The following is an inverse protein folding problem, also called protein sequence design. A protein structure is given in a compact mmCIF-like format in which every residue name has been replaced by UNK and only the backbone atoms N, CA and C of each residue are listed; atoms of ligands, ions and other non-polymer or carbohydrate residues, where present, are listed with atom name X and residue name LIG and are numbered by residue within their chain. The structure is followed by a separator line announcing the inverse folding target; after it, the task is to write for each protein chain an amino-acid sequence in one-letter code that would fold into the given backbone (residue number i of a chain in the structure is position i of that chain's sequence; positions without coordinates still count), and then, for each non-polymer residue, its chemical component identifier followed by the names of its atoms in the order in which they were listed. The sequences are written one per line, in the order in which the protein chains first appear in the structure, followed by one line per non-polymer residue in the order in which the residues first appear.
data_IF_375326642658
#
_entry.id   IF_375326642658
#
_cell.length_a   1.000
_cell.length_b   1.000
_cell.length_c   1.000
_cell.angle_alpha   90.00
_cell.angle_beta   90.00
_cell.angle_gamma   90.00
#
_symmetry.space_group_name_H-M   'P 1'
#
loop_
_entity.id
_entity.type
_entity.pdbx_description
1 polymer ?
#
# COMPACT_ATOMS: atom_id res chain seq x y z
N UNK A 1 44.03 -14.32 39.87
CA UNK A 1 44.37 -14.10 41.07
C UNK A 1 42.85 -13.07 40.77
N UNK A 2 41.84 -13.57 41.20
CA UNK A 2 41.00 -13.65 42.74
C UNK A 2 40.41 -12.42 43.03
N UNK A 3 39.56 -11.95 42.92
CA UNK A 3 38.31 -11.03 43.69
C UNK A 3 36.79 -10.75 42.91
N UNK A 4 35.82 -11.40 43.18
CA UNK A 4 35.07 -11.65 44.24
C UNK A 4 33.68 -10.60 43.76
N UNK A 5 32.45 -11.39 44.00
CA UNK A 5 31.41 -11.40 44.01
C UNK A 5 30.97 -10.22 45.32
N UNK A 6 29.93 -9.60 45.11
CA UNK A 6 28.63 -9.01 46.20
C UNK A 6 27.68 -8.54 45.77
N UNK A 7 26.79 -9.75 45.59
CA UNK A 7 25.38 -9.74 46.10
C UNK A 7 25.12 -8.89 47.31
N UNK A 8 23.99 -7.81 46.92
CA UNK A 8 22.76 -7.39 48.07
C UNK A 8 21.70 -7.45 47.72
N UNK A 9 21.19 -8.61 48.26
CA UNK A 9 19.59 -9.24 48.77
C UNK A 9 19.36 -8.20 50.05
N UNK A 10 18.15 -6.97 49.97
CA UNK A 10 17.86 -6.88 50.83
C UNK A 10 16.45 -7.49 50.77
N UNK A 11 16.35 -8.35 52.49
CA UNK A 11 15.12 -8.77 52.67
C UNK A 11 15.01 -7.49 53.79
N UNK A 12 13.76 -7.04 53.52
CA UNK A 12 12.35 -6.35 54.60
C UNK A 12 11.44 -7.03 54.81
N UNK A 13 11.34 -7.98 55.61
CA UNK A 13 9.53 -8.55 56.07
C UNK A 13 9.55 -7.73 57.27
N UNK A 14 8.47 -6.86 57.37
CA UNK A 14 7.45 -7.38 58.54
C UNK A 14 6.09 -6.43 58.49
N UNK A 15 5.02 -7.32 58.43
CA UNK A 15 3.88 -7.28 58.90
C UNK A 15 3.11 -5.63 58.46
N UNK A 16 2.18 -5.77 57.75
CA UNK A 16 0.99 -4.92 57.87
C UNK A 16 -0.26 -5.57 57.57
N UNK A 17 -0.86 -5.62 58.40
CA UNK A 17 -1.60 -6.72 58.02
C UNK A 17 -3.24 -5.90 58.27
N UNK A 18 -3.52 -5.65 56.04
CA UNK A 18 -4.37 -4.72 55.51
C UNK A 18 -5.66 -5.55 55.14
N UNK A 19 -6.99 -5.99 55.44
CA UNK A 19 -7.87 -6.24 54.77
C UNK A 19 -7.63 -6.67 53.56
N UNK A 20 -8.27 -8.11 53.38
CA UNK A 20 -8.46 -8.59 51.81
C UNK A 20 -9.49 -7.47 51.08
N UNK A 21 -9.62 -6.40 50.50
CA UNK A 21 -10.65 -6.43 49.73
C UNK A 21 -11.24 -7.04 48.86
N UNK A 22 -12.42 -7.73 48.40
CA UNK A 22 -12.68 -8.45 47.90
C UNK A 22 -12.69 -8.05 46.51
N UNK A 23 -12.49 -9.18 45.85
CA UNK A 23 -12.70 -8.78 44.13
C UNK A 23 -13.65 -8.20 43.66
N UNK A 24 -13.67 -7.30 42.87
CA UNK A 24 -14.93 -6.34 42.07
C UNK A 24 -15.60 -7.99 41.20
N UNK A 25 -16.83 -7.97 41.87
CA UNK A 25 -17.69 -9.18 41.21
C UNK A 25 -17.24 -8.62 39.30
N UNK A 26 -17.02 -9.05 38.81
CA UNK A 26 -17.25 -8.51 36.95
C UNK A 26 -18.72 -8.78 36.20
N UNK A 27 -19.49 -7.19 36.46
CA UNK A 27 -20.22 -6.55 36.24
C UNK A 27 -20.49 -7.11 34.36
N UNK A 28 -21.36 -7.84 34.90
CA UNK A 28 -22.01 -8.32 32.71
C UNK A 28 -22.54 -7.32 32.20
N UNK A 29 -21.68 -6.69 31.41
CA UNK A 29 -22.21 -5.61 30.50
C UNK A 29 -23.46 -5.77 30.40
N UNK A 30 -24.56 -4.97 29.98
CA UNK A 30 -25.87 -5.11 29.70
C UNK A 30 -26.31 -5.38 28.35
N UNK A 31 -26.84 -6.84 28.17
CA UNK A 31 -27.04 -7.37 26.92
C UNK A 31 -28.03 -6.52 26.31
N UNK A 32 -27.59 -5.35 25.41
CA UNK A 32 -27.92 -4.69 24.49
C UNK A 32 -29.16 -5.57 23.51
N UNK A 33 -30.35 -5.33 23.82
CA UNK A 33 -31.19 -5.94 22.94
C UNK A 33 -31.28 -5.25 21.44
N UNK A 34 -31.25 -5.99 20.52
CA UNK A 34 -31.61 -5.71 19.12
C UNK A 34 -32.13 -4.28 18.79
N UNK A 35 -31.86 -3.67 18.68
CA UNK A 35 -32.57 -2.20 18.41
C UNK A 35 -33.43 -2.67 16.79
N UNK A 36 -34.70 -2.25 16.64
CA UNK A 36 -35.67 -2.62 15.49
C UNK A 36 -34.86 -2.41 14.50
N UNK A 37 -34.83 -3.12 13.29
CA UNK A 37 -34.15 -2.43 12.01
C UNK A 37 -35.00 -1.93 11.58
N UNK A 38 -34.30 -0.33 11.48
CA UNK A 38 -35.05 0.09 10.44
C UNK A 38 -35.46 -0.19 9.28
N UNK A 39 -36.86 -0.27 8.97
CA UNK A 39 -37.71 -0.25 7.98
C UNK A 39 -37.37 0.54 6.55
N UNK A 40 -36.90 0.56 5.35
CA UNK A 40 -36.80 1.60 4.47
C UNK A 40 -37.85 2.17 3.84
N UNK A 41 -37.46 3.61 4.45
CA UNK A 41 -38.22 4.49 4.23
C UNK A 41 -38.50 5.49 2.56
N UNK A 42 -39.16 6.15 2.08
CA UNK A 42 -39.39 6.48 0.86
C UNK A 42 -38.24 8.08 1.10
N UNK A 43 -37.39 8.07 0.21
CA UNK A 43 -36.52 9.33 -0.11
C UNK A 43 -35.57 9.60 1.46
N UNK A 44 -35.13 8.63 2.31
CA UNK A 44 -34.17 8.29 3.09
C UNK A 44 -32.64 7.23 2.42
N UNK A 45 -31.74 7.57 3.58
CA UNK A 45 -30.82 6.59 3.26
C UNK A 45 -30.51 5.75 4.85
N UNK A 46 -30.74 4.23 3.72
CA UNK A 46 -31.04 3.30 4.86
C UNK A 46 -29.25 2.35 4.62
N UNK A 47 -29.30 1.61 5.80
CA UNK A 47 -27.93 0.55 5.76
C UNK A 47 -28.58 -1.02 5.46
N UNK A 48 -28.70 -1.45 4.33
CA UNK A 48 -29.54 -3.33 4.66
C UNK A 48 -28.32 -4.07 5.01
N UNK A 49 -28.32 -4.29 6.18
CA UNK A 49 -27.58 -5.37 7.34
C UNK A 49 -27.67 -6.66 6.93
N UNK A 50 -29.18 -6.86 6.36
CA UNK A 50 -29.70 -8.13 6.43
C UNK A 50 -28.92 -8.58 4.42
N UNK A 51 -29.47 -7.65 4.11
CA UNK A 51 -28.26 -8.01 2.75
C UNK A 51 -26.78 -8.91 2.80
N UNK A 52 -25.98 -9.02 3.67
CA UNK A 52 -25.42 -9.91 4.17
C UNK A 52 -24.17 -8.76 3.63
N UNK A 53 -22.67 -9.40 4.26
CA UNK A 53 -21.44 -8.56 4.29
C UNK A 53 -20.94 -8.52 2.43
N UNK A 54 -20.71 -7.18 2.02
CA UNK A 54 -19.84 -7.17 0.97
C UNK A 54 -18.19 -7.63 0.75
N UNK A 55 -17.51 -7.77 1.94
CA UNK A 55 -16.69 -7.84 1.74
C UNK A 55 -15.89 -6.88 2.74
N UNK A 56 -14.73 -7.15 3.04
CA UNK A 56 -13.59 -6.00 3.82
C UNK A 56 -13.46 -5.22 2.76
N UNK A 57 -13.31 -3.83 2.96
CA UNK A 57 -12.60 -2.80 2.11
C UNK A 57 -10.96 -3.15 2.38
N UNK A 58 -10.59 -3.06 1.42
CA UNK A 58 -9.35 -3.21 1.25
C UNK A 58 -8.62 -2.22 1.67
N UNK A 59 -7.34 -2.39 2.43
CA UNK A 59 -6.43 -0.88 2.91
C UNK A 59 -6.06 -0.11 1.67
N UNK A 60 -5.80 -0.63 0.80
CA UNK A 60 -4.98 0.02 -0.71
C UNK A 60 -5.88 0.96 -1.14
N UNK A 61 -7.20 0.76 -0.91
CA UNK A 61 -8.28 1.91 -1.62
C UNK A 61 -8.06 3.30 -1.36
N UNK A 62 -7.31 3.39 0.46
CA UNK A 62 -6.48 4.47 0.67
C UNK A 62 -4.95 5.00 -0.40
N UNK A 63 -5.51 4.53 -1.48
CA UNK A 63 -4.12 4.82 -1.93
C UNK A 63 -3.71 6.41 -2.89
N UNK A 64 -2.31 7.01 -2.98
CA UNK A 64 -2.21 8.13 -3.89
C UNK A 64 -1.04 7.89 -5.28
N UNK A 65 -0.96 8.97 -5.76
CA UNK A 65 0.15 8.98 -6.70
C UNK A 65 0.97 10.15 -6.37
N UNK A 66 2.38 9.73 -6.73
CA UNK A 66 3.90 10.34 -6.17
C UNK A 66 4.60 10.25 -7.20
N UNK A 67 4.72 11.54 -7.54
CA UNK A 67 5.78 12.14 -8.81
C UNK A 67 7.39 12.77 -8.01
N UNK A 68 8.37 12.98 -9.06
CA UNK A 68 9.37 13.81 -7.85
C UNK A 68 9.33 15.09 -8.21
N UNK A 69 8.34 15.40 -8.63
CA UNK A 69 8.17 17.10 -8.43
C UNK A 69 7.15 17.30 -7.43
N UNK A 70 6.73 16.13 -6.53
CA UNK A 70 6.12 16.71 -5.36
C UNK A 70 6.65 16.73 -3.96
N UNK A 71 7.14 17.90 -3.42
CA UNK A 71 7.56 17.47 -2.30
C UNK A 71 6.59 18.08 -1.10
N UNK A 72 6.19 17.41 -0.08
CA UNK A 72 5.82 17.71 1.13
C UNK A 72 6.50 19.22 2.06
N UNK A 73 6.08 20.31 2.38
CA UNK A 73 6.08 20.76 3.26
C UNK A 73 6.55 20.76 4.19
N UNK A 74 7.85 21.22 4.82
CA UNK A 74 8.44 20.58 6.41
C UNK A 74 7.26 20.83 7.38
N UNK A 75 6.40 21.94 6.74
CA UNK A 75 5.02 21.83 8.33
C UNK A 75 4.14 21.05 8.10
N UNK A 76 3.99 20.07 6.98
CA UNK A 76 3.21 19.29 7.01
C UNK A 76 3.63 17.79 6.63
N UNK A 77 4.77 17.92 7.01
CA UNK A 77 4.75 16.17 7.03
C UNK A 77 4.37 15.45 8.40
N UNK A 78 4.13 15.64 9.28
CA UNK A 78 3.10 14.98 10.25
C UNK A 78 2.42 14.42 9.70
N UNK A 79 1.43 15.57 9.16
CA UNK A 79 -0.02 15.55 8.76
C UNK A 79 0.22 14.34 7.43
N UNK A 80 1.30 14.38 6.82
CA UNK A 80 1.20 13.64 5.42
C UNK A 80 1.88 12.30 5.74
N UNK A 81 2.41 11.70 6.73
CA UNK A 81 3.17 10.73 7.45
C UNK A 81 1.92 9.86 7.71
N UNK A 82 0.80 10.38 8.76
CA UNK A 82 -0.10 10.23 9.42
C UNK A 82 -1.17 9.82 9.22
N UNK A 83 -1.53 10.60 7.51
CA UNK A 83 -2.60 11.04 6.89
C UNK A 83 -3.72 9.72 6.84
N UNK A 84 -3.48 8.51 6.93
CA UNK A 84 -3.71 7.23 5.91
C UNK A 84 -3.41 6.45 5.02
N UNK A 85 -2.43 6.88 4.66
CA UNK A 85 -2.40 6.35 3.30
C UNK A 85 -1.47 5.18 3.16
N UNK A 86 -1.97 4.01 2.35
CA UNK A 86 -1.60 2.68 2.63
C UNK A 86 -0.75 2.20 1.44
N UNK A 87 -1.01 2.90 0.49
CA UNK A 87 -0.32 2.82 -1.09
C UNK A 87 0.18 4.19 -1.47
N UNK A 88 1.29 3.94 -2.19
CA UNK A 88 1.89 4.95 -2.74
C UNK A 88 2.58 4.57 -4.00
N UNK A 89 2.08 5.15 -5.47
CA UNK A 89 2.59 4.84 -6.43
C UNK A 89 2.96 5.81 -7.19
N UNK A 90 4.68 5.54 -7.47
CA UNK A 90 5.91 6.05 -8.30
C UNK A 90 6.09 5.87 -9.81
N UNK A 91 6.72 6.09 -10.49
CA UNK A 91 6.27 7.72 -10.24
C UNK A 91 4.55 7.84 -11.20
N UNK A 92 4.05 9.19 -10.66
CA UNK A 92 3.14 9.66 -11.16
C UNK A 92 2.52 10.04 -12.32
N UNK A 93 1.53 9.88 -12.86
CA UNK A 93 1.39 10.01 -14.26
C UNK A 93 2.13 9.87 -15.54
N UNK A 94 2.49 10.41 -16.69
CA UNK A 94 3.17 10.60 -17.83
C UNK A 94 4.42 10.37 -17.67
N UNK A 95 5.23 11.25 -16.41
CA UNK A 95 6.43 11.60 -16.34
C UNK A 95 7.45 10.03 -16.34
N UNK A 96 6.65 8.75 -15.70
CA UNK A 96 7.62 7.54 -15.76
C UNK A 96 7.67 7.18 -17.11
N UNK A 97 6.92 7.71 -18.15
CA UNK A 97 7.09 7.49 -20.04
C UNK A 97 7.67 8.15 -20.57
N UNK A 98 8.11 9.34 -19.66
CA UNK A 98 8.94 10.07 -20.54
C UNK A 98 10.16 10.25 -19.83
N UNK A 99 10.36 9.69 -18.66
CA UNK A 99 12.14 10.04 -17.78
C UNK A 99 12.58 8.36 -17.70
N UNK A 100 13.97 8.62 -17.12
CA UNK A 100 14.50 7.34 -16.71
C UNK A 100 14.45 7.15 -15.02
N UNK A 101 14.37 6.44 -14.42
CA UNK A 101 13.64 6.66 -12.68
C UNK A 101 15.02 5.89 -12.41
N UNK A 102 16.22 7.08 -11.97
CA UNK A 102 16.96 6.43 -11.05
C UNK A 102 17.29 5.76 -9.63
N UNK A 103 18.74 5.23 -9.33
CA UNK A 103 18.41 4.54 -8.41
C UNK A 103 18.39 5.22 -7.17
N UNK A 104 18.97 6.71 -6.92
CA UNK A 104 18.52 7.75 -5.81
C UNK A 104 16.96 8.03 -5.75
N UNK A 105 16.53 7.89 -6.98
CA UNK A 105 14.61 8.38 -7.24
C UNK A 105 14.17 7.13 -6.34
N UNK A 106 14.59 5.73 -6.08
CA UNK A 106 14.12 4.68 -5.73
C UNK A 106 14.43 4.39 -4.48
N UNK A 107 14.95 4.69 -3.67
CA UNK A 107 15.96 5.06 -2.59
C UNK A 107 15.23 6.12 -1.94
N UNK A 108 14.95 7.24 -1.99
CA UNK A 108 14.48 8.08 -1.78
C UNK A 108 12.67 7.88 -1.52
N UNK A 109 12.56 7.06 -2.69
CA UNK A 109 10.67 7.05 -2.40
C UNK A 109 10.39 6.05 -1.56
N UNK A 110 11.59 4.59 -1.31
CA UNK A 110 11.01 3.69 -0.30
C UNK A 110 11.07 3.74 1.08
N UNK A 111 12.20 5.27 1.44
CA UNK A 111 12.57 5.80 2.58
C UNK A 111 10.94 6.61 3.00
N UNK A 112 10.40 7.72 1.94
CA UNK A 112 9.02 8.15 2.10
C UNK A 112 7.75 6.93 2.30
N UNK A 113 8.15 5.77 1.74
CA UNK A 113 7.47 5.09 1.94
C UNK A 113 6.78 4.33 3.54
N UNK A 114 8.29 4.05 3.42
CA UNK A 114 8.22 3.68 4.94
C UNK A 114 7.88 4.85 5.95
N UNK A 115 8.11 5.88 6.11
CA UNK A 115 8.07 6.53 6.34
C UNK A 115 6.09 7.05 6.66
N UNK A 116 5.73 6.72 5.63
CA UNK A 116 4.13 6.77 5.64
C UNK A 116 3.50 5.74 6.21
N UNK A 117 4.42 4.59 6.47
CA UNK A 117 3.44 3.11 6.41
C UNK A 117 2.79 2.49 5.21
N UNK A 118 2.99 3.06 3.77
CA UNK A 118 2.51 2.88 2.70
C UNK A 118 2.86 1.41 2.11
N UNK A 119 2.47 0.44 1.40
CA UNK A 119 2.86 -0.27 0.38
C UNK A 119 3.42 0.74 -0.82
N UNK A 120 4.33 0.09 -1.50
CA UNK A 120 4.87 0.85 -2.93
C UNK A 120 4.64 0.60 -4.10
N UNK A 121 4.09 0.90 -4.75
CA UNK A 121 3.97 0.44 -6.28
C UNK A 121 4.50 1.22 -7.49
N UNK A 122 5.75 0.47 -7.86
CA UNK A 122 6.45 1.27 -9.00
C UNK A 122 6.09 1.20 -10.75
N UNK A 123 5.82 1.95 -11.39
CA UNK A 123 5.52 1.87 -12.56
C UNK A 123 6.74 2.17 -13.79
N UNK A 124 6.99 0.76 -13.71
CA UNK A 124 8.32 0.92 -14.92
C UNK A 124 7.81 2.01 -15.96
N UNK A 125 8.91 1.69 -17.16
CA UNK A 125 8.56 3.10 -18.54
C UNK A 125 8.60 1.76 -19.25
N UNK A 126 7.00 2.18 -20.11
CA UNK A 126 6.68 1.30 -21.53
C UNK A 126 7.28 1.91 -22.29
N UNK A 127 6.88 3.01 -22.88
CA UNK A 127 7.30 4.10 -23.69
C UNK A 127 8.59 4.67 -23.87
N UNK A 128 9.52 4.19 -24.66
CA UNK A 128 10.76 4.56 -25.00
C UNK A 128 11.88 3.50 -24.12
N UNK A 129 11.12 2.87 -23.09
CA UNK A 129 11.80 2.23 -22.69
C UNK A 129 11.96 0.45 -23.17
N UNK A 130 12.76 -0.20 -22.59
CA UNK A 130 12.92 -1.78 -22.40
C UNK A 130 12.33 -2.68 -21.54
N UNK A 131 12.28 -4.17 -21.75
CA UNK A 131 11.93 -5.05 -20.96
C UNK A 131 13.27 -5.18 -19.80
N UNK A 132 14.90 -5.24 -20.76
CA UNK A 132 15.51 -4.76 -19.60
C UNK A 132 15.99 -4.26 -18.35
N UNK A 133 15.60 -3.07 -19.23
CA UNK A 133 15.34 -1.63 -17.71
C UNK A 133 14.52 -2.24 -16.88
N UNK A 134 13.04 -2.70 -17.36
CA UNK A 134 12.10 -2.89 -16.18
C UNK A 134 12.64 -4.10 -15.69
N UNK A 135 13.07 -5.30 -15.82
CA UNK A 135 13.86 -5.74 -15.34
C UNK A 135 14.94 -5.56 -14.36
N UNK A 136 16.14 -4.91 -14.69
CA UNK A 136 17.36 -4.32 -14.10
C UNK A 136 16.75 -3.69 -13.00
N UNK A 137 15.22 -2.46 -13.04
CA UNK A 137 14.53 -1.49 -12.04
C UNK A 137 14.11 -2.67 -10.90
N UNK A 138 13.05 -3.72 -10.64
CA UNK A 138 13.14 -5.14 -10.39
C UNK A 138 14.50 -5.64 -9.28
N UNK A 139 15.03 -5.97 -10.48
CA UNK A 139 16.66 -6.36 -9.90
C UNK A 139 17.26 -5.59 -8.36
N UNK A 140 17.56 -4.22 -9.05
CA UNK A 140 17.69 -3.10 -8.11
C UNK A 140 17.05 -3.07 -6.99
N UNK A 141 16.04 -3.18 -7.07
CA UNK A 141 14.84 -2.86 -6.05
C UNK A 141 14.53 -3.95 -5.26
N UNK A 142 14.69 -5.24 -5.47
CA UNK A 142 14.07 -6.40 -4.96
C UNK A 142 15.72 -7.06 -4.66
N UNK A 143 16.31 -7.25 -5.42
CA UNK A 143 17.20 -8.47 -5.44
C UNK A 143 18.24 -7.60 -4.48
N UNK A 144 18.99 -6.77 -5.20
CA UNK A 144 20.02 -6.00 -4.36
C UNK A 144 20.09 -4.91 -3.23
N UNK A 145 19.25 -4.14 -3.06
CA UNK A 145 18.74 -3.63 -1.82
C UNK A 145 17.59 -4.20 -1.29
N UNK A 146 17.16 -5.50 -1.45
CA UNK A 146 15.99 -5.96 -0.50
C UNK A 146 14.92 -5.47 -0.18
N UNK A 147 14.34 -4.55 -1.09
CA UNK A 147 13.11 -3.64 -0.20
C UNK A 147 11.78 -4.34 -0.63
N UNK A 148 11.72 -5.48 -1.40
CA UNK A 148 10.70 -6.15 -1.28
C UNK A 148 9.11 -5.68 -1.67
N UNK A 149 9.41 -4.56 -2.70
CA UNK A 149 8.12 -3.81 -3.38
C UNK A 149 7.56 -5.19 -4.13
N UNK A 150 6.11 -5.41 -3.56
CA UNK A 150 5.43 -6.33 -4.71
C UNK A 150 4.28 -5.74 -5.35
N UNK A 151 3.69 -4.54 -5.42
CA UNK A 151 3.16 -3.99 -6.50
C UNK A 151 4.01 -3.13 -7.49
N UNK A 152 3.76 -3.68 -8.94
CA UNK A 152 4.76 -3.02 -9.82
C UNK A 152 3.45 -2.70 -10.68
N UNK A 153 3.40 -1.94 -12.12
CA UNK A 153 2.84 -1.37 -13.40
C UNK A 153 3.72 -1.31 -14.27
N UNK A 154 3.31 -1.46 -15.47
CA UNK A 154 4.03 -0.90 -16.88
C UNK A 154 3.27 -0.42 -17.21
N UNK A 155 4.13 0.63 -17.76
CA UNK A 155 3.45 2.08 -18.21
C UNK A 155 2.29 3.09 -17.38
N UNK A 156 1.68 4.05 -17.87
CA UNK A 156 1.15 4.75 -17.21
C UNK A 156 -0.18 4.65 -17.95
N UNK A 157 -0.69 5.68 -18.99
CA UNK A 157 -2.12 5.43 -19.94
C UNK A 157 -1.45 5.13 -21.42
N UNK A 158 -1.39 3.79 -21.77
CA UNK A 158 -0.85 3.52 -23.05
C UNK A 158 -2.02 4.11 -24.04
N UNK A 159 -3.04 4.16 -23.81
CA UNK A 159 -4.15 4.31 -24.66
C UNK A 159 -3.56 5.65 -25.14
N UNK A 160 -3.26 6.90 -24.80
CA UNK A 160 -2.98 8.13 -25.00
C UNK A 160 -1.48 8.43 -26.15
N UNK A 161 -0.91 7.10 -26.08
CA UNK A 161 0.15 7.71 -26.57
C UNK A 161 -0.17 7.35 -28.69
N UNK A 162 0.37 8.32 -29.27
CA UNK A 162 -0.31 8.35 -30.34
C UNK A 162 0.84 7.30 -31.00
N UNK A 163 0.17 6.59 -32.23
CA UNK A 163 0.77 5.40 -32.49
C UNK A 163 0.90 4.05 -32.16
N UNK A 164 0.30 3.50 -30.95
CA UNK A 164 0.28 2.42 -29.70
C UNK A 164 -1.48 2.21 -29.98
N UNK A 165 -1.60 0.92 -30.53
CA UNK A 165 -2.55 0.18 -30.36
C UNK A 165 -2.47 -0.93 -29.40
N UNK A 166 -3.81 -1.38 -29.22
CA UNK A 166 -4.08 -2.60 -28.23
C UNK A 166 -3.17 -4.09 -28.70
N UNK A 167 -2.71 -4.29 -29.45
CA UNK A 167 -2.30 -5.18 -30.56
C UNK A 167 -0.95 -5.28 -29.95
N UNK A 168 0.05 -4.12 -30.16
CA UNK A 168 1.19 -3.78 -29.69
C UNK A 168 1.26 -3.42 -28.44
N UNK A 169 0.25 -2.85 -27.47
CA UNK A 169 -0.04 -3.04 -25.86
C UNK A 169 0.29 -3.93 -25.34
N UNK A 170 -0.41 -5.29 -25.41
CA UNK A 170 -0.50 -6.56 -25.26
C UNK A 170 0.90 -7.15 -25.43
N UNK A 171 1.46 -7.17 -26.52
CA UNK A 171 2.65 -7.59 -26.99
C UNK A 171 4.10 -7.41 -26.06
N UNK A 172 4.12 -5.48 -26.18
CA UNK A 172 5.00 -5.14 -25.23
C UNK A 172 4.66 -5.45 -23.63
N UNK A 173 3.37 -5.19 -22.95
CA UNK A 173 3.31 -5.71 -21.85
C UNK A 173 3.61 -6.82 -21.60
N UNK A 174 3.48 -8.34 -22.45
CA UNK A 174 4.26 -9.04 -21.79
C UNK A 174 5.15 -9.47 -21.87
N UNK A 175 5.87 -8.89 -22.68
CA UNK A 175 7.72 -8.95 -22.59
C UNK A 175 8.29 -8.74 -21.53
N UNK A 176 7.46 -7.09 -21.19
CA UNK A 176 7.90 -6.63 -20.14
C UNK A 176 7.81 -7.62 -18.86
N UNK A 177 6.23 -7.91 -18.80
CA UNK A 177 6.17 -9.14 -17.79
C UNK A 177 6.84 -10.04 -17.49
N UNK A 178 7.30 -10.48 -18.57
CA UNK A 178 8.03 -11.98 -18.64
C UNK A 178 9.44 -11.74 -18.05
N UNK A 179 9.89 -10.51 -18.38
CA UNK A 179 11.26 -9.97 -18.33
C UNK A 179 11.49 -9.47 -16.48
N UNK A 180 10.04 -9.31 -15.92
CA UNK A 180 10.30 -8.89 -14.62
C UNK A 180 10.23 -9.86 -13.66
N UNK A 181 9.26 -10.94 -14.40
CA UNK A 181 9.32 -12.04 -13.42
C UNK A 181 10.29 -12.96 -13.39
N UNK A 182 10.50 -13.07 -14.37
CA UNK A 182 12.05 -13.98 -14.38
C UNK A 182 13.39 -13.51 -13.63
N UNK A 183 13.14 -12.03 -12.87
CA UNK A 183 14.13 -11.61 -11.86
C UNK A 183 13.01 -12.14 -10.42
N UNK A 184 11.95 -11.46 -10.35
CA UNK A 184 11.49 -11.27 -9.11
C UNK A 184 9.84 -12.50 -9.22
N UNK A 185 9.50 -13.97 -9.33
CA UNK A 185 8.41 -14.37 -9.23
C UNK A 185 7.50 -13.62 -8.46
N UNK A 186 7.80 -13.04 -7.60
CA UNK A 186 7.04 -12.73 -6.49
C UNK A 186 6.45 -11.30 -6.24
N UNK A 187 6.59 -10.95 -7.41
CA UNK A 187 5.82 -9.54 -7.92
C UNK A 187 4.54 -9.54 -8.57
N UNK A 188 3.78 -9.09 -8.15
CA UNK A 188 2.12 -8.62 -8.66
C UNK A 188 2.34 -7.32 -9.36
N UNK A 189 1.92 -7.61 -11.10
CA UNK A 189 1.95 -6.94 -12.06
C UNK A 189 0.54 -6.29 -11.99
N UNK A 190 0.19 -4.94 -11.74
CA UNK A 190 -0.89 -4.48 -12.29
C UNK A 190 -0.74 -3.87 -13.75
N UNK A 191 -1.65 -4.40 -14.78
CA UNK A 191 -2.20 -3.75 -15.56
C UNK A 191 -2.70 -2.40 -15.40
N UNK A 192 -2.52 -1.52 -16.67
CA UNK A 192 -2.78 0.32 -16.85
C UNK A 192 -3.60 -0.02 -18.36
N UNK A 193 -5.23 0.09 -17.88
CA UNK A 193 -6.20 -0.11 -18.72
C UNK A 193 -6.02 1.26 -19.35
N UNK A 194 -6.46 1.76 -20.52
CA UNK A 194 -7.01 3.14 -20.85
C UNK A 194 -7.31 3.76 -19.88
N UNK A 195 -7.01 5.08 -20.56
CA UNK A 195 -7.78 6.16 -19.57
C UNK A 195 -9.34 6.28 -20.07
N UNK A 196 -10.56 6.40 -19.34
CA UNK A 196 -11.83 6.30 -19.67
C UNK A 196 -12.39 7.72 -19.92
N UNK A 197 -11.68 8.27 -21.09
CA UNK A 197 -12.09 9.63 -22.06
C UNK A 197 -12.24 9.17 -23.59
N UNK A 198 -12.27 7.89 -23.34
CA UNK A 198 -12.85 7.25 -24.62
C UNK A 198 -14.49 6.88 -24.47
N UNK A 199 -15.18 6.98 -25.43
CA UNK A 199 -16.92 6.18 -25.09
C UNK A 199 -16.98 5.05 -25.41
N UNK A 200 -17.52 4.76 -24.01
CA UNK A 200 -18.45 3.22 -24.31
C UNK A 200 -18.29 1.47 -25.24
N UNK A 201 -17.41 1.27 -25.16
CA UNK A 201 -16.82 0.12 -25.36
C UNK A 201 -17.93 -1.31 -24.24
N UNK A 202 -18.74 -1.19 -24.50
CA UNK A 202 -19.79 -2.39 -23.96
C UNK A 202 -19.21 -3.36 -24.07
N UNK A 203 -18.94 -4.21 -23.19
CA UNK A 203 -18.59 -5.99 -23.65
C UNK A 203 -19.80 -6.43 -24.73
N UNK A 204 -19.70 -7.26 -25.60
CA UNK A 204 -20.56 -7.78 -26.36
C UNK A 204 -20.26 -8.75 -25.74
N UNK A 205 -21.29 -10.00 -25.35
CA UNK A 205 -21.08 -11.36 -25.19
C UNK A 205 -21.47 -12.06 -26.30
#
# INVERSE_FOLDING_TARGET
MFRQLVFLLFSLGLLGCGALAGAPTPTVPPTVAPLPTAAPVANGLWVDTAAGSLGAISPLVYGTNYGPWISVPFDLQEEAYTAGLNLLRFPGGNWGDLNTISQTDIDSYIELTKLMGAEPLISVRLRGGTAEQAAELVRYTNIEKGYGVRYWSIGNEPSLYPDYDTERYNEEWRLFAEAMLAVDESILLVARYPSVYGHGARPQR
#
